data_IF_038974383163
#
_entry.id   IF_038974383163
#
_cell.length_a   1.000
_cell.length_b   1.000
_cell.length_c   1.000
_cell.angle_alpha   90.00
_cell.angle_beta   90.00
_cell.angle_gamma   90.00
#
_symmetry.space_group_name_H-M   'P 1'
#
loop_
_entity.id
_entity.type
_entity.pdbx_description
1 polymer ?
#
# COMPACT_ATOMS: atom_id res chain seq x y z
N UNK A 1 -10.85 11.97 13.09
CA UNK A 1 -10.02 12.97 13.42
C UNK A 1 -8.82 11.42 13.23
N UNK A 2 -7.66 12.39 12.68
CA UNK A 2 -6.43 11.77 12.66
C UNK A 2 -4.73 12.53 13.44
N UNK A 3 -4.24 11.54 13.83
CA UNK A 3 -2.87 12.58 14.33
C UNK A 3 -1.63 11.65 13.06
N UNK A 4 -1.04 12.28 12.78
CA UNK A 4 0.53 12.19 11.93
C UNK A 4 1.71 12.56 12.39
N UNK A 5 2.49 11.99 12.47
CA UNK A 5 3.63 12.05 13.13
C UNK A 5 4.98 11.59 11.67
N UNK A 6 5.89 11.93 11.79
CA UNK A 6 6.64 11.29 10.46
C UNK A 6 8.05 11.97 11.06
N UNK A 7 9.09 10.96 11.39
CA UNK A 7 10.64 11.40 10.67
C UNK A 7 11.05 10.84 9.33
N UNK A 8 12.09 11.69 8.70
CA UNK A 8 12.84 11.21 7.23
C UNK A 8 14.48 11.84 7.82
N UNK A 9 15.19 10.79 7.49
CA UNK A 9 16.70 11.17 6.94
C UNK A 9 17.08 11.60 5.89
N UNK A 10 16.33 12.11 5.14
CA UNK A 10 16.66 12.43 3.50
C UNK A 10 16.08 14.12 3.60
N UNK A 11 16.72 14.40 2.57
CA UNK A 11 16.37 16.24 2.72
C UNK A 11 14.91 15.88 2.24
N UNK A 12 14.48 17.82 1.92
CA UNK A 12 12.78 18.23 2.12
C UNK A 12 12.33 17.11 0.69
N UNK A 13 13.23 17.45 -0.17
CA UNK A 13 13.21 16.93 -1.77
C UNK A 13 12.89 15.64 -1.67
N UNK A 14 13.65 14.60 -1.15
CA UNK A 14 13.71 13.15 -1.25
C UNK A 14 12.68 12.89 -0.02
N UNK A 15 12.21 13.19 1.15
CA UNK A 15 11.05 12.80 2.01
C UNK A 15 11.19 11.73 2.28
N UNK A 16 10.26 11.27 1.18
CA UNK A 16 9.71 10.11 0.86
C UNK A 16 10.46 8.49 0.43
N UNK A 17 12.19 8.87 0.15
CA UNK A 17 12.89 7.72 0.36
C UNK A 17 13.10 7.26 1.25
N UNK A 18 13.35 8.02 2.55
CA UNK A 18 13.75 7.33 3.97
C UNK A 18 12.97 7.85 5.02
N UNK A 19 12.02 7.35 5.52
CA UNK A 19 11.21 7.82 6.22
C UNK A 19 10.79 6.68 7.03
N UNK A 20 9.95 7.11 8.56
CA UNK A 20 9.52 6.07 9.28
C UNK A 20 8.02 7.56 9.92
N UNK A 21 6.60 6.64 9.65
CA UNK A 21 5.89 7.25 9.44
C UNK A 21 4.54 6.73 10.43
N UNK A 22 4.17 7.39 11.03
CA UNK A 22 3.09 6.75 12.27
C UNK A 22 1.62 7.82 11.85
N UNK A 23 0.77 7.10 11.69
CA UNK A 23 -0.37 7.75 11.56
C UNK A 23 -1.58 6.79 12.81
N UNK A 24 -2.12 7.71 13.09
CA UNK A 24 -3.63 7.11 14.11
C UNK A 24 -4.69 7.85 13.98
N UNK A 25 -5.55 6.95 13.99
CA UNK A 25 -7.02 7.89 13.22
C UNK A 25 -8.15 6.84 14.33
N UNK A 26 -9.10 7.81 14.34
CA UNK A 26 -10.75 7.77 14.46
C UNK A 26 -11.47 7.81 13.79
N UNK A 27 -12.34 7.29 13.43
CA UNK A 27 -13.91 7.52 12.94
C UNK A 27 -15.21 7.88 13.97
N UNK A 28 -15.94 8.50 13.81
CA UNK A 28 -17.47 8.80 14.75
C UNK A 28 -18.11 7.64 14.08
N UNK A 29 -19.27 7.49 14.89
CA UNK A 29 -20.13 6.35 14.64
C UNK A 29 -21.34 6.98 13.55
N UNK A 30 -21.51 6.61 12.29
CA UNK A 30 -22.33 6.72 10.92
C UNK A 30 -23.48 6.57 11.43
N UNK A 31 -24.96 7.01 12.23
CA UNK A 31 -25.45 6.01 12.36
C UNK A 31 -26.50 5.82 11.37
N UNK A 32 -26.46 6.79 10.27
CA UNK A 32 -27.11 6.43 8.75
C UNK A 32 -26.78 5.03 8.00
N UNK A 33 -26.01 4.91 8.24
CA UNK A 33 -25.45 3.19 7.76
C UNK A 33 -25.03 2.45 9.00
N UNK A 34 -25.68 2.61 10.28
CA UNK A 34 -25.30 1.31 10.99
C UNK A 34 -23.68 1.27 11.04
N UNK A 35 -23.12 2.18 10.60
CA UNK A 35 -21.10 1.92 11.14
C UNK A 35 -21.12 1.69 12.36
N UNK A 36 -20.67 1.07 13.10
CA UNK A 36 -20.29 1.74 14.49
C UNK A 36 -18.43 2.47 14.49
N UNK A 37 -18.28 3.72 15.48
CA UNK A 37 -17.16 4.20 15.39
C UNK A 37 -16.13 2.94 15.53
N UNK A 38 -15.03 3.20 15.28
CA UNK A 38 -13.36 2.73 15.03
C UNK A 38 -12.06 3.51 14.94
N UNK A 39 -11.36 2.90 15.49
CA UNK A 39 -9.72 3.56 15.67
C UNK A 39 -9.09 2.91 15.09
N UNK A 40 -7.74 2.98 14.84
CA UNK A 40 -6.89 2.49 14.31
C UNK A 40 -5.18 3.56 14.45
N UNK A 41 -4.63 2.26 13.34
CA UNK A 41 -3.34 3.07 13.10
C UNK A 41 -2.14 2.16 11.73
N UNK A 42 -1.82 3.12 11.34
CA UNK A 42 -0.45 2.75 10.20
C UNK A 42 0.45 3.18 10.60
N UNK A 43 1.78 1.94 10.79
CA UNK A 43 2.99 2.59 10.71
C UNK A 43 3.54 2.04 9.29
N UNK A 44 4.48 3.07 9.01
CA UNK A 44 5.49 2.83 7.32
C UNK A 44 6.61 3.32 7.88
N UNK A 45 7.53 2.42 7.19
CA UNK A 45 8.99 2.19 7.41
C UNK A 45 9.34 2.35 5.50
N UNK A 46 9.99 3.46 4.98
CA UNK A 46 10.90 3.15 3.65
C UNK A 46 12.26 3.52 4.45
N UNK A 47 12.98 2.97 2.82
CA UNK A 47 14.59 2.93 2.89
C UNK A 47 14.88 2.74 2.01
N UNK A 48 15.70 3.59 1.39
CA UNK A 48 17.00 3.31 0.25
C UNK A 48 18.60 2.76 0.80
N UNK A 49 18.21 1.37 -0.49
CA UNK A 49 19.62 0.77 0.05
C UNK A 49 20.37 0.90 -1.51
N UNK A 50 21.37 1.91 -1.48
CA UNK A 50 22.49 2.69 -2.50
C UNK A 50 21.51 3.03 -3.36
N UNK A 51 21.55 3.69 -4.13
CA UNK A 51 21.41 5.05 -5.28
C UNK A 51 19.77 4.46 -5.95
N UNK A 52 20.08 2.55 -5.72
CA UNK A 52 18.91 1.94 -6.81
C UNK A 52 18.07 1.29 -6.52
N UNK A 53 17.76 0.99 -4.92
CA UNK A 53 17.16 0.12 -4.23
C UNK A 53 16.42 1.09 -3.37
N UNK A 54 14.82 0.80 -3.36
CA UNK A 54 13.98 1.00 -2.15
C UNK A 54 13.48 0.06 -1.87
N UNK A 55 13.21 -0.70 -0.50
CA UNK A 55 12.60 -1.08 0.44
C UNK A 55 11.26 -1.05 1.19
N UNK A 56 10.20 -0.98 1.62
CA UNK A 56 9.54 -0.96 2.68
C UNK A 56 8.67 -1.40 3.10
N UNK A 57 8.51 -1.57 4.46
CA UNK A 57 7.46 -2.09 5.18
C UNK A 57 6.13 -1.20 5.60
N UNK A 58 5.03 -1.74 5.81
CA UNK A 58 3.83 -1.01 5.99
C UNK A 58 3.06 -1.78 7.18
N UNK A 59 2.47 -1.72 8.30
CA UNK A 59 1.51 -2.04 9.12
C UNK A 59 0.38 -1.66 9.28
N UNK A 60 -0.78 -2.27 9.63
CA UNK A 60 -1.91 -1.24 9.80
C UNK A 60 -2.98 -2.29 10.46
N UNK A 61 -3.40 -1.95 11.91
CA UNK A 61 -4.56 -2.31 12.47
C UNK A 61 -5.70 -1.40 12.72
N UNK A 62 -6.57 -2.23 12.65
CA UNK A 62 -8.01 -0.69 13.19
C UNK A 62 -9.16 -1.92 13.98
N UNK A 63 -9.32 -1.07 14.72
CA UNK A 63 -10.63 -2.38 15.84
C UNK A 63 -11.98 -1.34 15.25
N UNK A 64 -13.05 -2.37 15.75
CA UNK A 64 -14.33 -2.00 15.62
C UNK A 64 -14.58 -1.85 13.69
N UNK A 65 -15.42 -0.63 13.36
CA UNK A 65 -15.56 -0.44 11.83
C UNK A 65 -15.05 0.83 11.78
N UNK A 66 -14.38 0.66 10.12
CA UNK A 66 -14.01 2.04 9.74
C UNK A 66 -13.14 1.78 8.90
N UNK A 67 -12.14 0.40 9.09
CA UNK A 67 -11.41 -0.48 7.64
C UNK A 67 -11.50 -1.34 7.88
N UNK A 68 -11.47 -1.98 6.74
CA UNK A 68 -11.66 -2.88 5.38
C UNK A 68 -10.93 -4.73 6.22
N UNK A 69 -10.14 -3.60 7.00
CA UNK A 69 -8.83 -4.87 7.18
C UNK A 69 -8.64 -4.57 8.71
N UNK A 70 -8.94 -5.63 10.09
CA UNK A 70 -8.70 -5.53 10.93
C UNK A 70 -6.88 -5.58 11.69
N UNK A 71 -6.25 -6.11 10.72
CA UNK A 71 -4.79 -6.18 10.94
C UNK A 71 -4.08 -6.28 9.10
N UNK A 72 -3.40 -5.65 9.00
CA UNK A 72 -2.49 -5.56 7.81
C UNK A 72 -1.12 -6.22 7.54
N UNK A 73 -0.36 -6.10 6.99
CA UNK A 73 1.64 -6.19 6.37
C UNK A 73 1.48 -6.14 5.45
N UNK A 74 2.08 -5.18 4.82
CA UNK A 74 2.91 -5.19 3.15
C UNK A 74 4.50 -5.04 3.58
N UNK A 75 5.37 -6.12 2.69
CA UNK A 75 6.90 -5.40 2.27
C UNK A 75 6.59 -5.63 0.93
N UNK A 76 7.94 -4.86 0.27
CA UNK A 76 8.21 -4.29 -0.94
C UNK A 76 9.18 -4.01 -0.86
N UNK A 77 9.49 -3.50 -2.45
CA UNK A 77 10.56 -2.79 -2.88
C UNK A 77 10.52 -2.66 -4.51
N UNK A 78 11.33 -1.74 -4.92
CA UNK A 78 11.69 -1.41 -6.05
C UNK A 78 12.99 -0.91 -6.62
N UNK A 79 13.45 -0.97 -7.83
CA UNK A 79 14.60 -1.38 -8.13
C UNK A 79 14.61 -0.25 -9.26
N UNK A 80 15.10 0.75 -9.51
CA UNK A 80 15.26 1.98 -10.31
C UNK A 80 16.53 1.68 -10.96
N UNK A 81 16.80 1.25 -12.35
CA UNK A 81 18.54 1.47 -12.81
C UNK A 81 18.64 2.76 -13.01
N UNK A 82 18.15 3.56 -13.60
CA UNK A 82 18.75 5.19 -13.42
C UNK A 82 18.99 5.73 -12.15
N UNK A 83 18.65 5.26 -11.18
CA UNK A 83 18.84 5.82 -9.36
C UNK A 83 17.45 6.61 -9.39
N UNK A 84 17.46 6.91 -7.97
CA UNK A 84 16.31 7.04 -7.34
C UNK A 84 16.43 9.10 -7.57
N UNK A 85 17.05 9.28 -7.52
CA UNK A 85 17.65 10.79 -7.43
C UNK A 85 16.59 11.63 -8.82
N UNK A 86 16.12 10.92 -9.75
CA UNK A 86 15.40 11.81 -10.90
C UNK A 86 13.87 11.72 -9.96
N UNK A 87 13.71 12.83 -9.72
CA UNK A 87 12.11 13.49 -9.95
C UNK A 87 11.46 13.04 -11.04
N UNK A 88 10.52 12.18 -10.83
CA UNK A 88 10.00 11.61 -12.19
C UNK A 88 10.46 10.13 -12.07
N UNK A 89 11.55 9.60 -11.61
CA UNK A 89 11.91 8.18 -11.27
C UNK A 89 12.29 7.23 -12.55
N UNK A 90 11.97 7.74 -13.95
CA UNK A 90 12.94 6.97 -14.21
C UNK A 90 12.06 5.37 -14.67
N UNK A 91 12.38 4.39 -15.16
CA UNK A 91 12.05 2.97 -15.29
C UNK A 91 12.26 2.24 -13.81
N UNK A 92 10.84 1.73 -13.06
CA UNK A 92 10.86 1.20 -12.48
C UNK A 92 10.65 -0.43 -12.45
N UNK A 93 11.32 -1.08 -12.04
CA UNK A 93 10.78 -3.00 -10.95
C UNK A 93 10.42 -2.50 -9.88
N UNK A 94 9.10 -2.91 -9.04
CA UNK A 94 8.80 -3.18 -8.19
C UNK A 94 7.47 -4.55 -7.86
N UNK A 95 7.65 -4.88 -6.49
CA UNK A 95 7.24 -5.73 -6.20
C UNK A 95 6.46 -5.89 -4.83
N UNK A 96 5.59 -6.53 -4.16
CA UNK A 96 5.15 -6.43 -3.18
C UNK A 96 4.53 -7.63 -2.56
N UNK A 97 4.61 -8.05 -1.43
CA UNK A 97 3.74 -9.03 -0.65
C UNK A 97 3.06 -8.76 0.26
N UNK A 98 1.94 -8.35 0.29
CA UNK A 98 0.69 -8.30 1.41
C UNK A 98 0.14 -9.20 2.23
N UNK A 99 -0.16 -8.94 3.60
CA UNK A 99 -1.28 -10.20 3.99
C UNK A 99 -2.06 -9.19 4.37
N UNK A 100 -3.35 -9.69 4.76
CA UNK A 100 -4.70 -8.85 5.20
C UNK A 100 -5.64 -9.73 6.14
N UNK A 101 -6.13 -9.58 7.46
CA UNK A 101 -7.02 -10.18 8.27
C UNK A 101 -8.05 -9.51 7.90
N UNK A 102 -9.62 -9.66 7.32
CA UNK A 102 -10.57 -8.99 6.75
C UNK A 102 -11.27 -8.43 8.49
N UNK A 103 -11.61 -7.25 8.19
CA UNK A 103 -12.74 -6.70 9.41
C UNK A 103 -14.25 -7.71 9.69
N UNK A 104 -14.22 -8.55 10.38
CA UNK A 104 -15.20 -9.42 10.81
C UNK A 104 -16.59 -8.76 11.04
N UNK A 105 -16.44 -7.54 11.61
CA UNK A 105 -18.15 -6.45 11.33
C UNK A 105 -18.50 -6.58 9.77
N UNK A 106 -17.57 -6.45 8.86
CA UNK A 106 -18.02 -6.05 7.73
C UNK A 106 -18.25 -6.50 6.73
N UNK A 107 -17.50 -8.06 6.62
CA UNK A 107 -17.66 -9.40 5.96
C UNK A 107 -18.27 -10.20 6.72
N UNK A 108 -18.73 -10.03 7.58
CA UNK A 108 -18.81 -11.08 8.93
C UNK A 108 -17.86 -12.84 9.23
N UNK A 109 -18.21 -13.45 10.19
CA UNK A 109 -17.11 -14.31 10.80
C UNK A 109 -16.94 -15.04 9.50
N UNK A 110 -15.43 -15.80 9.47
CA UNK A 110 -15.17 -17.04 8.92
C UNK A 110 -14.71 -16.83 7.39
N UNK A 111 -14.60 -15.64 7.11
CA UNK A 111 -13.55 -14.91 5.76
C UNK A 111 -12.66 -15.15 6.35
N UNK A 112 -11.23 -15.95 5.26
CA UNK A 112 -9.71 -16.44 5.40
C UNK A 112 -9.05 -15.34 5.71
N UNK A 113 -7.56 -15.24 6.24
CA UNK A 113 -6.35 -13.89 5.58
C UNK A 113 -6.33 -13.77 3.99
N UNK A 114 -6.38 -12.91 3.44
CA UNK A 114 -6.20 -12.53 2.49
C UNK A 114 -4.42 -12.28 2.28
N UNK A 115 -3.95 -13.35 0.96
CA UNK A 115 -2.92 -12.99 0.67
C UNK A 115 -2.59 -12.03 -0.80
N UNK A 116 -2.05 -11.39 -0.97
CA UNK A 116 -1.80 -10.62 -2.49
C UNK A 116 -0.03 -10.27 -2.56
N UNK A 117 -0.03 -10.86 -3.59
CA UNK A 117 1.40 -10.74 -4.48
C UNK A 117 1.28 -9.73 -5.55
N UNK A 118 2.11 -8.72 -5.81
CA UNK A 118 2.25 -7.65 -7.08
C UNK A 118 3.28 -7.61 -7.67
N UNK A 119 3.27 -7.57 -8.45
CA UNK A 119 4.77 -6.91 -9.33
C UNK A 119 4.29 -6.24 -10.42
N UNK A 120 5.21 -5.10 -10.41
CA UNK A 120 5.06 -4.15 -11.61
C UNK A 120 5.88 -3.43 -12.56
N UNK A 121 6.05 -3.43 -14.06
CA UNK A 121 6.98 -2.44 -14.35
C UNK A 121 6.80 -1.19 -14.86
N UNK A 122 7.14 0.15 -14.34
CA UNK A 122 7.07 1.36 -14.41
C UNK A 122 8.19 1.82 -15.64
N UNK A 123 7.47 1.99 -17.10
CA UNK A 123 7.94 2.32 -18.24
C UNK A 123 8.34 3.81 -18.52
N UNK A 124 9.14 4.72 -17.80
CA UNK A 124 9.02 6.33 -17.92
C UNK A 124 9.08 6.56 -19.76
N UNK A 125 8.26 6.69 -20.62
CA UNK A 125 8.41 7.38 -22.20
C UNK A 125 8.70 8.05 -22.13
N UNK A 126 8.62 9.25 -21.32
CA UNK A 126 9.00 10.93 -21.45
C UNK A 126 8.63 11.52 -20.18
N UNK A 127 9.69 12.29 -19.80
CA UNK A 127 9.49 13.48 -18.42
C UNK A 127 7.95 13.29 -17.91
N UNK A 128 7.42 13.38 -18.44
CA UNK A 128 5.16 13.39 -18.24
C UNK A 128 4.96 12.66 -18.32
N UNK A 129 5.65 11.03 -19.05
CA UNK A 129 4.37 10.21 -19.80
C UNK A 129 5.29 9.08 -18.71
N UNK A 130 4.31 7.97 -18.40
CA UNK A 130 4.76 6.80 -17.26
C UNK A 130 3.72 5.67 -17.75
N UNK A 131 3.77 4.54 -18.52
CA UNK A 131 2.81 3.52 -18.71
C UNK A 131 3.19 2.47 -17.34
N UNK A 132 2.64 1.60 -16.70
CA UNK A 132 3.11 0.62 -15.59
C UNK A 132 1.98 -0.26 -15.44
N UNK A 133 2.47 -1.34 -16.26
CA UNK A 133 1.64 -2.71 -16.38
C UNK A 133 1.60 -3.16 -15.05
N UNK A 134 1.01 -4.51 -14.48
CA UNK A 134 1.08 -4.84 -13.26
C UNK A 134 0.34 -6.03 -13.34
N UNK A 135 0.78 -6.69 -12.24
CA UNK A 135 0.18 -8.28 -11.97
C UNK A 135 -0.15 -8.62 -10.69
N UNK A 136 -1.07 -9.06 -10.21
CA UNK A 136 -1.53 -9.06 -8.46
C UNK A 136 -2.02 -10.77 -8.65
N UNK A 137 -1.00 -11.50 -7.93
CA UNK A 137 -2.08 -12.28 -7.71
C UNK A 137 -2.48 -12.56 -6.10
N UNK A 138 -3.74 -13.14 -5.76
CA UNK A 138 -4.30 -13.42 -4.90
C UNK A 138 -4.51 -14.27 -4.57
N UNK A 139 -4.69 -14.70 -2.77
CA UNK A 139 -5.02 -16.09 -2.51
C UNK A 139 -6.15 -15.77 -1.12
N UNK A 140 -7.35 -16.35 -1.35
CA UNK A 140 -8.26 -16.05 -0.41
C UNK A 140 -8.85 -14.66 -0.63
N UNK A 141 -9.34 -14.35 -1.57
CA UNK A 141 -9.43 -12.96 -2.03
C UNK A 141 -11.06 -12.40 -1.09
N UNK A 142 -10.94 -11.82 0.11
CA UNK A 142 -11.77 -11.44 0.85
C UNK A 142 -13.02 -10.73 -0.14
N UNK A 143 -12.41 -10.33 -0.92
CA UNK A 143 -14.35 -9.69 -2.22
C UNK A 143 -14.79 -10.67 -2.67
N UNK A 144 -14.12 -11.73 -2.95
CA UNK A 144 -14.91 -13.11 -3.77
C UNK A 144 -14.51 -14.21 -2.99
N UNK A 145 -15.12 -14.53 -1.87
CA UNK A 145 -14.74 -15.93 -1.13
C UNK A 145 -15.39 -16.99 -1.87
N UNK A 146 -15.74 -17.17 -2.96
CA UNK A 146 -15.93 -18.37 -3.22
C UNK A 146 -14.87 -19.01 -4.36
N UNK A 147 -13.71 -18.09 -4.27
CA UNK A 147 -12.89 -18.48 -5.37
C UNK A 147 -11.25 -18.22 -4.29
N UNK A 148 -10.56 -20.00 -4.69
CA UNK A 148 -9.34 -19.84 -3.39
C UNK A 148 -8.49 -18.68 -3.74
N UNK A 149 -8.41 -18.47 -5.58
CA UNK A 149 -7.29 -17.66 -6.09
C UNK A 149 -7.78 -16.53 -6.87
N UNK A 150 -7.35 -15.38 -7.38
CA UNK A 150 -7.39 -14.67 -8.24
C UNK A 150 -6.00 -14.09 -8.82
N UNK A 151 -6.52 -14.12 -10.26
CA UNK A 151 -5.25 -12.84 -10.70
C UNK A 151 -5.99 -11.70 -11.13
N UNK A 152 -5.19 -10.30 -11.27
CA UNK A 152 -5.64 -9.27 -11.64
C UNK A 152 -4.55 -8.61 -12.29
N UNK A 153 -5.10 -7.94 -13.65
CA UNK A 153 -4.09 -8.06 -14.38
C UNK A 153 -4.29 -5.94 -14.75
N UNK A 154 -3.57 -5.28 -14.57
CA UNK A 154 -3.83 -3.67 -14.04
C UNK A 154 -2.38 -3.10 -15.55
N UNK A 155 -3.13 -2.11 -15.64
CA UNK A 155 -2.42 -0.87 -16.15
C UNK A 155 -2.75 0.48 -16.01
N UNK A 156 -1.31 1.17 -15.43
CA UNK A 156 -1.90 2.27 -15.36
C UNK A 156 -1.10 3.43 -16.20
N UNK A 157 -1.54 4.35 -16.66
CA UNK A 157 -0.81 5.63 -17.22
C UNK A 157 -0.60 6.90 -16.35
N UNK A 158 0.25 7.68 -16.08
CA UNK A 158 0.59 8.84 -15.68
C UNK A 158 0.62 9.80 -16.79
N UNK A 159 -0.27 11.03 -16.89
CA UNK A 159 0.84 12.72 -17.21
C UNK A 159 0.63 13.47 -16.11
N UNK A 160 1.83 13.94 -16.21
CA UNK A 160 2.66 15.19 -15.77
C UNK A 160 2.36 16.17 -16.47
N UNK A 161 1.58 17.46 -15.74
CA UNK A 161 1.83 18.78 -16.44
C UNK A 161 2.23 19.83 -15.86
#
# INVERSE_FOLDING_TARGET
KHFEVGWTGASKEAYYLNNVHLTLWHSDERKELEIADGWGGVLSLNHTIGEKWLGFVRTGWAEDSGSLLERSVSIGGGYTPGGMETLGGGDQLGFALNWGRPNDTLFGQGVDDQYATEIYYRWQLADEIAITPSVQFLIDPALNPQDDTSWVFGVRTRFAI
#
